data_IF_397208737446
#
_entry.id   IF_397208737446
#
_cell.length_a   1.000
_cell.length_b   1.000
_cell.length_c   1.000
_cell.angle_alpha   90.00
_cell.angle_beta   90.00
_cell.angle_gamma   90.00
#
_symmetry.space_group_name_H-M   'P 1'
#
loop_
_entity.id
_entity.type
_entity.pdbx_description
1 polymer ?
#
# COMPACT_ATOMS: atom_id res chain seq x y z
N UNK A 1 -23.20 -4.80 1.68
CA UNK A 1 -22.94 -3.24 1.12
C UNK A 1 -23.68 -2.80 0.08
N UNK A 2 -24.03 -1.18 0.19
CA UNK A 2 -24.89 -0.95 -1.21
C UNK A 2 -23.99 -0.20 -1.87
N UNK A 3 -24.51 0.22 -3.04
CA UNK A 3 -23.59 0.58 -4.01
C UNK A 3 -23.25 2.55 -4.12
N UNK A 4 -24.48 3.09 -3.08
CA UNK A 4 -23.73 4.24 -2.14
C UNK A 4 -22.77 4.29 -1.01
N UNK A 5 -22.76 3.12 -0.66
CA UNK A 5 -21.92 2.73 0.66
C UNK A 5 -20.41 2.14 -0.03
N UNK A 6 -20.23 1.61 -1.12
CA UNK A 6 -19.41 1.86 -1.80
C UNK A 6 -18.82 2.90 -2.59
N UNK A 7 -19.51 3.72 -3.25
CA UNK A 7 -19.17 5.04 -3.83
C UNK A 7 -18.63 5.78 -2.85
N UNK A 8 -19.61 6.01 -1.28
CA UNK A 8 -18.73 7.33 -0.32
C UNK A 8 -16.69 6.75 -0.07
N UNK A 9 -17.01 5.45 0.06
CA UNK A 9 -15.59 5.21 0.37
C UNK A 9 -14.32 5.19 -0.49
N UNK A 10 -14.88 4.94 -1.58
CA UNK A 10 -13.99 5.31 -2.93
C UNK A 10 -13.91 6.70 -2.92
N UNK A 11 -15.36 7.74 -3.27
CA UNK A 11 -14.90 9.27 -2.79
C UNK A 11 -14.12 9.49 -1.88
N UNK A 12 -13.87 9.07 -0.34
CA UNK A 12 -13.12 9.66 0.51
C UNK A 12 -11.89 9.15 0.58
N UNK A 13 -11.81 8.11 0.31
CA UNK A 13 -10.24 7.32 0.17
C UNK A 13 -9.62 8.00 -1.12
N UNK A 14 -9.71 6.85 -2.30
CA UNK A 14 -9.10 6.87 -3.52
C UNK A 14 -8.96 8.02 -4.00
N UNK A 15 -10.41 8.75 -4.49
CA UNK A 15 -10.52 10.11 -4.70
C UNK A 15 -10.12 11.19 -4.24
N UNK A 16 -10.16 11.16 -3.16
CA UNK A 16 -9.48 12.13 -2.04
C UNK A 16 -8.17 11.90 -2.07
N UNK A 17 -7.29 11.74 -1.95
CA UNK A 17 -5.76 11.30 -2.56
C UNK A 17 -5.64 11.54 -4.05
N UNK A 18 -6.01 11.17 -4.87
CA UNK A 18 -5.74 11.75 -6.25
C UNK A 18 -6.43 13.18 -6.19
N UNK A 19 -6.89 13.83 -5.53
CA UNK A 19 -7.21 14.95 -5.76
C UNK A 19 -5.79 16.10 -4.78
N UNK A 20 -5.30 15.67 -3.83
CA UNK A 20 -4.40 16.47 -2.71
C UNK A 20 -3.50 15.90 -3.71
N UNK A 21 -3.10 14.86 -4.32
CA UNK A 21 -1.77 14.36 -4.98
C UNK A 21 -1.74 15.35 -6.67
N UNK A 22 -2.74 15.13 -7.04
CA UNK A 22 -3.21 16.16 -8.43
C UNK A 22 -2.80 17.47 -8.71
N UNK A 23 -2.71 18.45 -7.44
CA UNK A 23 -2.88 19.93 -7.48
C UNK A 23 -1.17 19.64 -7.31
N UNK A 24 -0.84 18.68 -6.42
CA UNK A 24 0.46 19.04 -5.25
C UNK A 24 1.59 19.11 -6.73
N UNK A 25 1.18 17.76 -7.54
CA UNK A 25 1.75 17.49 -8.93
C UNK A 25 2.00 18.20 -10.00
N UNK A 26 0.42 19.03 -10.11
CA UNK A 26 0.54 20.16 -10.98
C UNK A 26 1.53 21.26 -10.62
N UNK A 27 1.38 21.51 -9.82
CA UNK A 27 2.35 22.81 -8.87
C UNK A 27 4.05 22.24 -8.78
N UNK A 28 4.54 21.82 -8.60
CA UNK A 28 5.87 20.93 -8.82
C UNK A 28 6.11 20.66 -9.98
N UNK A 29 5.29 20.17 -10.93
CA UNK A 29 5.92 20.05 -12.39
C UNK A 29 5.60 21.37 -13.18
N UNK A 30 5.13 22.44 -12.89
CA UNK A 30 5.15 23.51 -13.51
C UNK A 30 6.52 24.41 -13.12
N UNK A 31 6.60 24.30 -11.88
CA UNK A 31 7.98 24.99 -11.21
C UNK A 31 8.76 24.04 -11.68
N UNK A 32 9.08 22.98 -12.06
CA UNK A 32 10.08 22.21 -12.69
C UNK A 32 10.54 22.39 -13.84
N UNK A 33 8.99 22.89 -14.87
CA UNK A 33 9.79 23.20 -16.39
C UNK A 33 9.92 24.79 -16.09
N UNK A 34 9.69 25.15 -15.09
CA UNK A 34 10.11 26.88 -15.37
C UNK A 34 11.35 27.14 -15.02
N UNK A 35 12.27 25.91 -14.80
CA UNK A 35 13.75 25.67 -14.14
C UNK A 35 14.10 25.86 -12.94
N UNK A 36 13.34 25.65 -12.29
CA UNK A 36 13.20 26.25 -10.59
C UNK A 36 13.76 24.47 -10.19
N UNK A 37 14.37 24.74 -9.05
CA UNK A 37 14.98 23.45 -8.70
C UNK A 37 13.53 22.63 -7.14
N UNK A 38 13.24 21.62 -7.47
CA UNK A 38 12.42 20.60 -7.09
C UNK A 38 12.95 19.72 -6.20
N UNK A 39 12.22 19.84 -5.16
CA UNK A 39 12.58 18.22 -4.04
C UNK A 39 11.82 18.18 -3.19
N UNK A 40 10.81 18.00 -3.65
CA UNK A 40 9.34 17.60 -2.98
C UNK A 40 8.52 15.71 -2.70
N UNK A 41 8.12 15.90 -1.98
CA UNK A 41 7.65 14.34 -1.34
C UNK A 41 6.03 14.12 -1.15
N UNK A 42 5.57 13.14 -1.70
CA UNK A 42 4.43 12.73 -1.82
C UNK A 42 4.66 11.15 -0.87
N UNK A 43 3.65 11.48 0.39
CA UNK A 43 3.50 10.43 1.21
C UNK A 43 1.10 9.61 1.35
N UNK A 44 1.41 8.83 0.14
CA UNK A 44 0.29 8.52 0.61
C UNK A 44 -0.47 7.12 1.68
N UNK A 45 -1.14 7.24 2.31
CA UNK A 45 -1.54 5.85 3.19
C UNK A 45 -2.73 4.99 2.55
N UNK A 46 -2.06 4.02 2.44
CA UNK A 46 -2.67 2.85 1.99
C UNK A 46 -3.06 2.10 3.32
N UNK A 47 -3.14 0.42 3.18
CA UNK A 47 -3.51 -0.71 4.12
C UNK A 47 -3.09 -1.41 3.85
N UNK A 48 -2.89 -2.63 4.86
CA UNK A 48 -2.78 -4.06 4.94
C UNK A 48 -4.12 -4.50 4.23
N UNK A 49 -5.39 -4.03 4.09
CA UNK A 49 -6.31 -4.38 3.76
C UNK A 49 -6.60 -4.19 2.16
N UNK A 50 -6.01 -3.37 2.23
CA UNK A 50 -5.35 -3.08 0.28
C UNK A 50 -4.51 -4.00 -0.14
N UNK A 51 -3.31 -4.56 0.47
CA UNK A 51 -1.94 -4.59 0.17
C UNK A 51 -2.19 -6.35 0.06
N UNK A 52 -3.14 -7.02 1.00
CA UNK A 52 -3.07 -8.16 1.63
C UNK A 52 -4.26 -9.22 1.27
N UNK A 53 -5.64 -7.93 1.56
CA UNK A 53 -7.05 -8.20 1.35
C UNK A 53 -7.57 -8.46 2.85
N UNK A 54 -8.80 -8.06 3.36
CA UNK A 54 -9.23 -8.27 4.79
C UNK A 54 -10.84 -8.48 4.08
N UNK A 55 -11.55 -9.66 5.33
CA UNK A 55 -13.11 -10.36 4.74
C UNK A 55 -13.73 -8.99 5.52
N UNK A 56 -14.34 -8.73 4.73
CA UNK A 56 -15.63 -7.61 4.74
C UNK A 56 -15.69 -6.15 4.44
N UNK A 57 -14.30 -6.23 3.99
CA UNK A 57 -13.67 -4.19 3.99
C UNK A 57 -13.41 -4.19 2.35
N UNK A 58 -14.28 -4.83 1.08
CA UNK A 58 -14.16 -5.03 -0.19
C UNK A 58 -13.71 -3.58 -0.67
N UNK A 59 -15.31 -2.83 -0.32
CA UNK A 59 -14.95 -1.32 -0.93
C UNK A 59 -13.57 -0.36 -0.25
N UNK A 60 -13.28 -0.40 0.80
CA UNK A 60 -12.44 -0.10 1.43
C UNK A 60 -10.98 -0.58 1.13
N UNK A 61 -10.86 -2.21 1.05
CA UNK A 61 -9.58 -2.80 0.47
C UNK A 61 -9.37 -2.54 -0.96
N UNK A 62 -10.17 -2.30 -1.89
CA UNK A 62 -10.35 -1.74 -3.04
C UNK A 62 -9.74 -0.24 -3.03
N UNK A 63 -10.02 0.91 -2.36
CA UNK A 63 -9.37 1.99 -2.46
C UNK A 63 -7.97 1.92 -1.95
N UNK A 64 -7.84 1.09 -0.84
CA UNK A 64 -6.21 1.36 -0.47
C UNK A 64 -5.73 0.52 -1.48
N UNK A 65 -5.78 -0.47 -2.37
CA UNK A 65 -5.19 -1.27 -2.79
C UNK A 65 -4.62 0.06 -4.33
N UNK A 66 -5.89 0.45 -4.71
CA UNK A 66 -6.05 2.12 -5.92
C UNK A 66 -4.96 2.72 -5.41
N UNK A 67 -4.82 3.41 -4.04
CA UNK A 67 -3.62 4.28 -3.64
C UNK A 67 -2.21 3.27 -3.54
N UNK A 68 -2.33 2.35 -3.58
CA UNK A 68 -0.96 1.75 -3.32
C UNK A 68 -0.62 1.96 -5.06
N UNK A 69 -0.85 1.56 -5.69
CA UNK A 69 -0.49 0.93 -7.17
C UNK A 69 -0.59 2.76 -7.76
N UNK A 70 -1.52 3.38 -7.46
CA UNK A 70 -1.69 4.94 -7.22
C UNK A 70 -0.14 5.68 -7.29
N UNK A 71 0.21 4.89 -5.90
CA UNK A 71 1.65 5.62 -5.24
C UNK A 71 2.61 5.28 -6.61
N UNK A 72 2.80 4.25 -7.07
CA UNK A 72 3.71 3.76 -7.76
C UNK A 72 3.65 3.88 -9.11
N UNK A 73 2.07 4.36 -9.71
CA UNK A 73 2.32 4.74 -11.28
C UNK A 73 2.33 6.19 -11.59
N UNK A 74 2.45 7.42 -10.04
CA UNK A 74 2.47 8.42 -9.70
C UNK A 74 4.03 8.51 -9.59
N UNK A 75 4.89 7.89 -9.11
CA UNK A 75 6.37 7.59 -8.84
C UNK A 75 7.42 7.71 -10.00
N UNK A 76 6.69 6.85 -10.89
CA UNK A 76 6.99 6.87 -12.23
C UNK A 76 7.28 7.77 -13.19
N UNK A 77 5.92 8.73 -13.00
CA UNK A 77 5.50 9.93 -13.96
C UNK A 77 6.49 11.44 -13.01
N UNK A 78 6.48 11.31 -11.96
CA UNK A 78 6.64 12.35 -11.20
C UNK A 78 8.27 12.42 -11.12
N UNK A 79 8.94 11.18 -11.26
CA UNK A 79 10.44 11.48 -10.84
C UNK A 79 11.36 12.38 -11.96
N UNK A 80 10.87 12.90 -12.93
CA UNK A 80 11.49 13.52 -13.54
C UNK A 80 11.82 14.96 -13.03
N UNK A 81 10.57 15.70 -12.31
CA UNK A 81 10.22 16.82 -12.10
C UNK A 81 10.75 16.74 -10.75
N UNK A 82 11.48 16.09 -10.33
CA UNK A 82 12.24 15.92 -8.64
C UNK A 82 11.23 15.76 -7.44
N UNK A 83 10.46 14.87 -7.75
CA UNK A 83 8.95 14.16 -6.72
C UNK A 83 8.86 12.82 -6.84
N UNK A 84 9.10 12.40 -5.58
CA UNK A 84 9.11 11.39 -4.97
C UNK A 84 7.35 10.81 -4.27
N UNK A 85 7.29 9.82 -4.89
CA UNK A 85 5.96 9.01 -4.20
C UNK A 85 6.01 7.79 -3.65
N UNK A 86 5.39 7.95 -1.93
CA UNK A 86 5.62 6.99 -1.56
C UNK A 86 4.21 6.70 -0.97
N UNK A 87 3.99 5.46 -0.38
CA UNK A 87 2.64 4.87 0.23
C UNK A 87 2.80 4.52 2.09
N UNK A 88 2.93 4.50 2.82
CA UNK A 88 2.95 4.04 4.25
C UNK A 88 1.19 3.09 4.20
N UNK A 89 1.28 2.00 4.78
CA UNK A 89 0.32 1.04 5.17
C UNK A 89 0.15 0.71 7.23
N UNK A 90 -0.05 1.80 7.43
CA UNK A 90 -0.19 1.76 9.10
C UNK A 90 -1.37 0.92 10.09
N UNK A 91 -0.65 0.55 10.86
CA UNK A 91 -1.41 -0.28 11.66
C UNK A 91 -1.22 0.21 13.17
N UNK A 92 -2.21 0.75 13.91
CA UNK A 92 -2.40 1.28 15.29
C UNK A 92 -3.28 0.85 15.92
N UNK A 93 -3.53 1.18 17.24
CA UNK A 93 -5.02 1.47 18.34
C UNK A 93 -5.67 2.64 18.31
N UNK A 94 -6.75 2.96 17.24
CA UNK A 94 -7.23 4.06 17.19
C UNK A 94 -8.36 4.35 17.97
N UNK A 95 -9.61 5.24 18.24
CA UNK A 95 -11.18 4.89 18.35
C UNK A 95 -11.79 4.24 17.71
N UNK A 96 -10.93 4.13 16.34
CA UNK A 96 -11.69 3.47 15.03
C UNK A 96 -11.85 1.92 14.93
N UNK A 97 -10.86 1.48 15.81
CA UNK A 97 -10.68 0.12 16.11
C UNK A 97 -10.23 -0.14 17.35
N UNK A 98 -10.34 0.37 17.91
CA UNK A 98 -10.66 -0.41 19.82
C UNK A 98 -11.91 -1.16 20.21
N UNK A 99 -12.95 -1.08 19.33
CA UNK A 99 -14.17 -2.01 19.50
C UNK A 99 -13.60 -3.63 18.79
N UNK A 100 -12.56 -3.06 17.35
CA UNK A 100 -12.77 -4.35 16.69
C UNK A 100 -11.20 -5.51 16.93
N UNK A 101 -10.74 -4.88 17.87
CA UNK A 101 -9.35 -5.25 18.42
C UNK A 101 -9.54 -6.04 19.91
N UNK A 102 -10.02 -7.61 20.07
CA UNK A 102 -10.09 -7.83 21.27
C UNK A 102 -8.07 -7.90 22.05
N UNK A 103 -7.75 -7.08 22.27
CA UNK A 103 -6.35 -6.67 22.37
C UNK A 103 -6.09 -7.35 24.22
N UNK A 104 -5.58 -8.44 24.26
CA UNK A 104 -5.37 -9.18 26.15
C UNK A 104 -4.38 -7.93 26.37
N UNK A 105 -4.80 -7.42 27.16
CA UNK A 105 -3.72 -6.79 28.19
C UNK A 105 -2.64 -7.35 28.49
N UNK A 106 -1.58 -7.27 27.83
CA UNK A 106 -0.32 -7.68 28.46
C UNK A 106 -0.02 -6.99 30.11
N UNK A 107 0.57 -8.28 30.77
CA UNK A 107 0.49 -8.48 32.30
C UNK A 107 1.22 -7.54 32.77
N UNK A 108 2.00 -8.01 33.88
CA UNK A 108 2.91 -7.00 34.16
C UNK A 108 4.37 -6.71 33.57
N UNK A 109 4.85 -7.77 32.30
CA UNK A 109 5.57 -7.72 31.88
C UNK A 109 5.35 -6.53 29.69
N UNK A 110 4.44 -5.59 30.41
CA UNK A 110 4.39 -4.52 29.38
C UNK A 110 5.29 -3.92 28.60
N UNK A 111 5.46 -4.02 27.23
CA UNK A 111 7.16 -2.97 27.34
C UNK A 111 6.90 -1.55 27.65
N UNK A 112 8.35 -1.02 27.95
CA UNK A 112 8.19 0.52 28.27
C UNK A 112 7.66 1.35 27.21
N UNK A 113 6.84 1.00 26.36
CA UNK A 113 6.42 1.73 25.25
C UNK A 113 5.03 0.48 24.84
N UNK A 114 4.24 1.57 24.61
CA UNK A 114 2.94 0.88 23.95
C UNK A 114 3.35 0.57 22.55
N UNK A 115 3.26 -0.60 21.64
CA UNK A 115 3.59 -0.75 20.33
C UNK A 115 2.18 -0.31 19.92
N UNK A 116 0.91 -0.08 20.28
CA UNK A 116 -0.09 0.29 19.45
C UNK A 116 -0.32 1.56 19.26
N UNK A 117 0.78 2.67 20.11
CA UNK A 117 0.46 4.40 20.02
C UNK A 117 0.31 4.86 18.39
N UNK A 118 -0.55 5.64 18.32
CA UNK A 118 -0.66 5.77 16.69
C UNK A 118 0.71 6.74 16.34
N UNK A 119 1.41 7.16 17.35
CA UNK A 119 2.49 8.15 17.40
C UNK A 119 3.70 7.42 16.78
N UNK A 120 3.33 5.79 16.86
CA UNK A 120 4.82 4.91 16.49
C UNK A 120 4.98 4.71 14.69
N UNK A 121 3.82 5.21 14.22
CA UNK A 121 3.72 5.88 12.53
C UNK A 121 4.10 7.10 12.36
N UNK A 122 4.55 8.12 13.17
CA UNK A 122 5.02 9.37 13.09
C UNK A 122 6.27 9.66 12.33
N UNK A 123 7.20 8.48 12.95
CA UNK A 123 8.85 8.92 12.68
C UNK A 123 9.12 8.06 10.98
N UNK A 124 8.69 7.28 10.60
CA UNK A 124 8.56 6.78 9.31
C UNK A 124 7.89 8.16 8.75
N UNK A 125 7.01 8.50 8.59
CA UNK A 125 6.60 10.04 7.70
C UNK A 125 7.55 10.60 7.50
N UNK A 126 7.75 11.04 8.70
CA UNK A 126 8.85 12.28 9.25
C UNK A 126 9.76 11.88 8.22
N UNK A 127 10.63 10.84 8.59
CA UNK A 127 11.54 10.51 7.20
C UNK A 127 11.43 10.05 6.02
N UNK A 128 10.16 9.71 5.59
CA UNK A 128 9.90 9.79 4.25
C UNK A 128 9.48 11.24 3.61
N UNK A 129 9.01 12.50 4.14
CA UNK A 129 9.13 13.39 3.99
C UNK A 129 10.34 14.38 4.38
N UNK A 130 11.34 13.69 4.73
CA UNK A 130 12.59 14.70 4.77
C UNK A 130 13.67 14.41 2.98
N UNK A 131 14.92 15.21 3.62
CA UNK A 131 15.69 15.06 2.20
C UNK A 131 16.59 13.50 2.04
N UNK A 132 16.47 12.79 3.65
CA UNK A 132 17.43 11.79 3.35
C UNK A 132 16.85 10.28 2.50
N UNK A 133 15.50 10.83 2.27
CA UNK A 133 14.46 9.41 1.17
C UNK A 133 14.36 10.56 0.08
N UNK A 134 15.36 11.16 -0.49
CA UNK A 134 15.55 11.39 -1.77
C UNK A 134 15.38 10.44 -2.73
N UNK A 135 16.04 9.31 -2.44
CA UNK A 135 16.32 7.85 -3.47
C UNK A 135 15.31 7.00 -3.43
N UNK A 136 14.12 7.31 -2.24
CA UNK A 136 13.15 6.42 -1.94
C UNK A 136 11.97 6.59 -2.62
N UNK A 137 11.01 6.49 -3.81
CA UNK A 137 10.02 6.71 -4.34
C UNK A 137 9.62 4.98 -5.23
N UNK A 138 8.05 5.53 -5.10
CA UNK A 138 7.39 4.06 -5.71
C UNK A 138 7.55 2.98 -4.76
N UNK A 139 7.29 2.90 -3.68
CA UNK A 139 7.33 2.01 -2.45
C UNK A 139 6.26 2.11 -1.45
N UNK A 140 5.54 1.08 -1.04
CA UNK A 140 4.97 1.05 0.39
C UNK A 140 5.04 0.24 1.14
N UNK A 141 5.40 0.76 2.29
CA UNK A 141 5.57 0.64 3.56
C UNK A 141 4.99 0.13 4.24
N UNK A 142 4.92 -0.90 5.46
CA UNK A 142 3.97 -1.50 6.02
C UNK A 142 5.17 -1.02 7.79
N UNK A 143 4.11 0.08 8.70
CA UNK A 143 4.38 0.09 9.61
C UNK A 143 3.52 0.17 10.63
N UNK A 144 3.81 -0.64 11.95
CA UNK A 144 3.30 -0.61 13.49
C UNK A 144 4.39 -0.92 14.72
N UNK A 145 4.11 -0.27 15.67
CA UNK A 145 4.83 -0.77 16.40
C UNK A 145 6.05 0.07 15.82
N UNK A 146 7.40 -1.04 16.57
CA UNK A 146 8.40 -0.84 16.14
C UNK A 146 8.79 -1.57 14.80
N UNK A 147 7.98 -1.78 13.85
CA UNK A 147 8.26 -2.78 12.77
C UNK A 147 7.94 -1.39 11.40
N UNK A 148 9.34 -1.81 11.13
CA UNK A 148 8.99 -1.31 9.90
C UNK A 148 9.20 -2.57 8.67
N UNK A 149 8.48 -2.59 7.52
CA UNK A 149 8.82 -3.34 6.47
C UNK A 149 8.37 -2.90 5.00
N UNK A 150 8.90 -3.37 3.85
CA UNK A 150 8.60 -2.72 2.66
C UNK A 150 7.59 -3.73 2.23
N UNK A 151 6.14 -3.64 1.59
CA UNK A 151 5.33 -4.44 1.09
C UNK A 151 6.09 -4.18 -0.40
N UNK A 152 6.28 -5.81 -0.59
CA UNK A 152 6.41 -6.27 -2.06
C UNK A 152 5.09 -6.21 -3.28
N UNK A 153 5.43 -5.80 -4.33
CA UNK A 153 4.34 -5.40 -5.49
C UNK A 153 4.00 -6.96 -6.04
N UNK A 154 3.67 -6.68 -6.83
CA UNK A 154 3.06 -8.00 -7.74
C UNK A 154 4.13 -7.81 -8.41
N UNK A 155 4.70 -9.24 -8.40
CA UNK A 155 5.66 -9.74 -9.62
C UNK A 155 5.02 -10.71 -10.47
N UNK A 156 5.88 -11.14 -11.87
CA UNK A 156 5.53 -12.32 -12.54
C UNK A 156 5.70 -13.36 -11.80
N UNK A 157 4.85 -14.11 -11.92
CA UNK A 157 5.19 -15.56 -11.35
C UNK A 157 5.42 -16.85 -12.31
N UNK A 158 5.29 -18.33 -12.36
CA UNK A 158 5.37 -19.11 -13.05
C UNK A 158 4.89 -18.79 -14.21
N UNK A 159 5.19 -18.98 -15.72
CA UNK A 159 4.40 -18.49 -16.83
C UNK A 159 5.06 -20.12 -17.91
N UNK A 160 4.28 -20.02 -18.70
CA UNK A 160 4.12 -21.39 -19.91
C UNK A 160 3.58 -20.35 -21.16
N UNK A 161 4.67 -20.72 -22.03
CA UNK A 161 4.32 -20.10 -23.93
C UNK A 161 4.40 -21.31 -24.51
N UNK A 162 3.15 -21.92 -24.87
CA UNK A 162 2.76 -22.35 -25.93
C UNK A 162 3.41 -22.14 -27.74
N UNK A 163 3.55 -20.75 -27.44
CA UNK A 163 3.94 -20.01 -28.51
C UNK A 163 2.82 -20.27 -30.09
N UNK A 164 1.50 -20.46 -29.48
CA UNK A 164 0.34 -20.51 -29.68
C UNK A 164 -0.85 -20.01 -29.18
N UNK A 165 -1.96 -20.12 -30.12
CA UNK A 165 -3.52 -19.86 -28.80
C UNK A 165 -3.92 -20.90 -28.37
N UNK A 166 -4.16 -20.65 -26.94
CA UNK A 166 -4.76 -21.69 -26.20
C UNK A 166 -5.93 -22.16 -26.67
N UNK A 167 -6.12 -23.45 -26.69
CA UNK A 167 -7.76 -24.27 -26.05
C UNK A 167 -8.29 -24.10 -24.85
N UNK A 168 -9.35 -23.98 -24.70
CA UNK A 168 -9.49 -23.44 -23.15
C UNK A 168 -9.63 -25.15 -22.51
N UNK A 169 -9.33 -25.98 -23.44
CA UNK A 169 -8.95 -27.53 -22.68
C UNK A 169 -8.04 -28.17 -22.01
N UNK A 170 -6.48 -26.89 -22.77
CA UNK A 170 -5.32 -27.49 -22.31
C UNK A 170 -4.85 -26.56 -21.58
N UNK A 171 -5.71 -25.39 -20.49
CA UNK A 171 -5.72 -24.63 -19.86
C UNK A 171 -5.74 -25.64 -18.33
N UNK A 172 -6.76 -26.77 -18.29
CA UNK A 172 -7.29 -26.93 -17.55
C UNK A 172 -5.88 -28.05 -16.86
N UNK A 173 -5.13 -28.18 -17.42
CA UNK A 173 -3.50 -28.70 -16.63
C UNK A 173 -2.94 -28.32 -16.61
N UNK A 174 -2.51 -26.82 -17.42
CA UNK A 174 -1.70 -25.62 -17.32
C UNK A 174 -1.68 -24.82 -15.87
N UNK A 175 -3.22 -24.42 -16.01
CA UNK A 175 -3.30 -23.48 -14.89
C UNK A 175 -3.00 -23.96 -13.40
N UNK A 176 -3.63 -24.96 -13.37
CA UNK A 176 -2.97 -26.03 -11.77
C UNK A 176 -1.78 -25.89 -11.13
N UNK A 177 -0.79 -26.04 -12.61
CA UNK A 177 0.64 -26.34 -12.11
C UNK A 177 1.29 -25.61 -11.79
N UNK A 178 1.17 -24.33 -12.27
CA UNK A 178 1.04 -23.01 -12.62
C UNK A 178 1.36 -21.98 -11.26
N UNK A 179 -0.59 -22.42 -10.66
CA UNK A 179 -0.77 -22.23 -9.30
C UNK A 179 0.04 -22.76 -8.63
N UNK A 180 -0.03 -24.04 -8.29
CA UNK A 180 0.94 -25.07 -7.59
C UNK A 180 2.50 -24.56 -7.62
N UNK A 181 2.81 -23.80 -8.26
CA UNK A 181 4.66 -23.82 -8.44
C UNK A 181 4.42 -21.72 -7.72
N UNK A 182 3.17 -21.15 -7.60
CA UNK A 182 2.89 -19.54 -7.67
C UNK A 182 3.29 -19.65 -5.92
N UNK A 183 3.73 -18.52 -5.74
CA UNK A 183 3.77 -18.12 -4.02
C UNK A 183 2.50 -18.20 -3.81
N UNK A 184 1.68 -18.82 -2.48
CA UNK A 184 0.27 -18.59 -2.08
C UNK A 184 0.02 -17.01 -1.48
N UNK A 185 -0.67 -16.61 -1.55
CA UNK A 185 -1.26 -15.22 -1.06
C UNK A 185 -1.24 -15.18 0.80
N UNK A 186 -1.03 -14.19 0.67
CA UNK A 186 -0.57 -13.37 2.02
C UNK A 186 -1.54 -13.54 2.86
N UNK A 187 -1.60 -13.50 4.21
CA UNK A 187 -2.33 -12.77 5.17
C UNK A 187 -2.51 -11.87 5.10
N UNK A 188 -3.29 -11.45 6.22
CA UNK A 188 -3.82 -9.57 6.46
C UNK A 188 -2.76 -8.99 6.95
N UNK A 189 -1.70 -9.69 7.92
CA UNK A 189 -0.61 -9.07 8.39
C UNK A 189 0.48 -9.06 7.41
N UNK A 190 0.30 -9.86 5.64
CA UNK A 190 1.32 -10.09 5.42
C UNK A 190 2.58 -11.50 4.85
N UNK A 191 1.94 -12.38 5.97
CA UNK A 191 2.43 -13.59 5.85
C UNK A 191 1.89 -14.42 5.28
N UNK A 192 3.05 -15.12 4.10
CA UNK A 192 3.06 -16.25 3.71
C UNK A 192 2.32 -17.78 4.41
N UNK A 193 1.05 -18.19 4.26
CA UNK A 193 1.01 -19.61 4.72
C UNK A 193 2.11 -20.74 4.60
N UNK A 194 2.38 -21.19 5.99
CA UNK A 194 3.67 -22.35 5.90
C UNK A 194 2.60 -23.27 5.40
N UNK A 195 2.89 -24.15 4.40
CA UNK A 195 2.39 -25.01 3.97
C UNK A 195 1.96 -26.21 5.10
#
# INVERSE_FOLDING_TARGET
MSIEEWDAVIKVHLRGTFATTHHAANYWRDRSKAGDPVDARIVNTSSSSGIYGNVGQSNYGAAKAGIAAFTVITAMELARYGVTVNAIAPAALTRMTEDLVRWQSDGEDAPAWDPRDPGNIAPLVAWLGSVESRDITGRVFNVRGGLVSVAEGWVAGPAEDKGARWEPGELGEVIPRLVAGARANSDTSGRTPTA
#
